data_IF_655740716569
#
_entry.id   IF_655740716569
#
_cell.length_a   1.000
_cell.length_b   1.000
_cell.length_c   1.000
_cell.angle_alpha   90.00
_cell.angle_beta   90.00
_cell.angle_gamma   90.00
#
_symmetry.space_group_name_H-M   'P 1'
#
loop_
_entity.id
_entity.type
_entity.pdbx_description
1 polymer ?
#
# COMPACT_ATOMS: atom_id res chain seq x y z
N UNK A 1 -10.56 32.98 30.65
CA UNK A 1 -9.95 31.69 30.50
C UNK A 1 -8.51 32.68 30.32
N UNK A 2 -7.64 32.25 31.60
CA UNK A 2 -6.07 33.49 31.33
C UNK A 2 -4.98 31.89 30.87
N UNK A 3 -4.64 32.43 29.55
CA UNK A 3 -3.34 31.60 29.28
C UNK A 3 -2.43 32.15 28.90
N UNK A 4 -1.54 31.94 29.36
CA UNK A 4 0.01 32.25 29.14
C UNK A 4 1.06 31.45 28.64
N UNK A 5 2.08 31.75 27.70
CA UNK A 5 3.49 31.20 27.12
C UNK A 5 4.70 31.77 28.02
N UNK A 6 5.22 30.51 28.54
CA UNK A 6 6.75 30.83 29.51
C UNK A 6 7.61 30.15 28.74
N UNK A 7 9.06 30.83 28.80
CA UNK A 7 10.09 30.17 28.55
C UNK A 7 10.76 29.38 29.82
N UNK A 8 10.65 28.43 30.13
CA UNK A 8 11.04 27.46 31.27
C UNK A 8 12.77 27.76 30.73
N UNK A 9 13.73 28.38 31.50
CA UNK A 9 14.74 28.63 31.31
C UNK A 9 16.05 27.20 31.46
N UNK A 10 15.16 26.46 32.49
CA UNK A 10 16.36 25.43 33.59
C UNK A 10 15.93 24.42 32.41
N UNK A 11 14.56 24.07 31.94
CA UNK A 11 14.47 23.17 30.95
C UNK A 11 14.20 23.09 29.23
N UNK A 12 14.74 24.45 28.87
CA UNK A 12 14.80 25.09 27.47
C UNK A 12 13.35 24.72 27.01
N UNK A 13 12.59 24.86 27.73
CA UNK A 13 11.30 24.57 27.34
C UNK A 13 10.46 25.71 27.58
N UNK A 14 9.30 25.73 26.18
CA UNK A 14 8.26 26.53 25.91
C UNK A 14 7.32 26.44 26.40
N UNK A 15 6.30 26.55 27.54
CA UNK A 15 5.21 25.89 28.12
C UNK A 15 4.45 26.81 27.86
N UNK A 16 3.03 26.06 27.65
CA UNK A 16 1.79 27.12 27.38
C UNK A 16 1.09 26.56 28.84
N UNK A 17 0.70 27.69 29.78
CA UNK A 17 0.17 27.45 30.75
C UNK A 17 -1.58 28.19 30.55
N UNK A 18 -2.54 27.25 31.26
CA UNK A 18 -3.61 27.72 31.48
C UNK A 18 -4.30 27.84 33.03
N UNK A 19 -4.89 28.87 33.53
CA UNK A 19 -5.46 28.25 34.75
C UNK A 19 -6.50 27.91 34.41
N UNK A 20 -6.28 27.39 36.03
CA UNK A 20 -7.37 26.58 36.37
C UNK A 20 -8.12 26.93 37.51
N UNK A 21 -9.71 27.33 37.16
CA UNK A 21 -10.60 27.49 38.40
C UNK A 21 -10.68 26.77 39.61
N UNK A 22 -10.85 25.45 39.38
CA UNK A 22 -10.95 24.72 40.35
C UNK A 22 -9.39 24.08 40.89
N UNK A 23 -8.84 24.58 40.36
CA UNK A 23 -7.34 23.73 41.46
C UNK A 23 -6.53 25.61 41.96
N UNK A 24 -7.10 26.31 41.40
CA UNK A 24 -6.62 27.88 41.56
C UNK A 24 -4.77 27.82 40.99
N UNK A 25 -4.22 27.39 40.41
CA UNK A 25 -3.40 26.93 40.04
C UNK A 25 -2.85 27.39 38.37
N UNK A 26 -2.05 27.53 37.90
CA UNK A 26 -1.69 27.50 36.53
C UNK A 26 -1.05 25.96 36.20
N UNK A 27 -2.23 25.52 35.23
CA UNK A 27 -1.24 24.18 34.74
C UNK A 27 -1.19 23.97 33.53
N UNK A 28 0.05 23.33 33.25
CA UNK A 28 1.04 23.06 31.70
C UNK A 28 -0.38 22.97 30.97
N UNK A 29 -0.74 23.44 29.93
CA UNK A 29 -1.26 22.69 28.81
C UNK A 29 -0.83 21.81 27.72
N UNK A 30 0.47 22.53 27.24
CA UNK A 30 1.24 22.16 26.39
C UNK A 30 2.65 22.70 26.61
N UNK A 31 3.37 22.13 25.84
CA UNK A 31 4.90 22.39 25.97
C UNK A 31 5.87 22.00 24.31
N UNK A 32 6.99 23.15 24.13
CA UNK A 32 7.40 22.76 23.16
C UNK A 32 9.22 22.97 22.85
N UNK A 33 10.04 21.67 23.18
CA UNK A 33 10.11 20.85 22.02
C UNK A 33 9.18 19.52 22.88
N UNK A 34 8.43 18.86 21.99
CA UNK A 34 7.67 17.41 22.52
C UNK A 34 8.21 16.19 22.48
N UNK A 35 8.83 16.06 21.62
CA UNK A 35 9.87 14.74 21.35
C UNK A 35 10.97 15.05 20.75
N UNK A 36 11.90 13.81 20.45
CA UNK A 36 13.47 14.36 19.95
C UNK A 36 13.25 14.64 18.29
N UNK A 37 12.08 14.80 17.67
CA UNK A 37 12.13 14.69 16.24
C UNK A 37 11.97 17.10 16.46
N UNK A 38 11.75 17.25 17.32
CA UNK A 38 11.65 18.83 17.68
C UNK A 38 12.86 19.15 17.81
N UNK A 39 14.23 18.33 18.04
CA UNK A 39 15.48 19.05 18.03
C UNK A 39 15.98 19.32 16.24
N UNK A 40 16.21 20.65 16.46
CA UNK A 40 16.97 21.45 15.17
C UNK A 40 17.67 20.03 14.61
N UNK A 41 17.43 19.58 13.46
CA UNK A 41 18.41 19.19 12.02
C UNK A 41 18.56 17.83 12.91
N UNK A 42 17.82 17.08 13.31
CA UNK A 42 18.22 15.70 14.22
C UNK A 42 18.97 14.70 13.12
N UNK A 43 18.30 14.76 12.05
CA UNK A 43 18.56 13.95 10.95
C UNK A 43 19.24 14.21 9.56
N UNK A 44 19.84 15.64 9.73
CA UNK A 44 20.41 16.53 9.01
C UNK A 44 19.58 16.60 7.69
N UNK A 45 20.58 17.17 6.47
CA UNK A 45 19.93 17.37 5.43
C UNK A 45 19.26 16.39 4.51
N UNK A 46 17.86 16.35 3.69
CA UNK A 46 17.03 15.48 2.83
C UNK A 46 16.47 14.80 4.06
N UNK A 47 16.98 14.52 5.55
CA UNK A 47 16.49 13.25 6.19
C UNK A 47 15.48 13.73 7.06
N UNK A 48 14.01 13.17 6.54
CA UNK A 48 12.81 13.14 8.09
C UNK A 48 12.86 12.16 8.63
N UNK A 49 12.23 13.26 10.01
CA UNK A 49 11.94 12.69 11.14
C UNK A 49 10.88 11.72 11.39
N UNK A 50 10.95 10.92 11.88
CA UNK A 50 9.37 10.16 12.08
C UNK A 50 9.72 9.54 13.41
N UNK A 51 8.34 10.39 14.43
CA UNK A 51 8.70 9.76 15.94
C UNK A 51 8.03 7.84 15.63
N UNK A 52 7.59 8.03 15.14
CA UNK A 52 6.99 6.39 15.22
C UNK A 52 7.70 4.97 14.60
N UNK A 53 9.03 5.78 14.05
CA UNK A 53 9.90 4.37 13.46
C UNK A 53 11.58 4.30 14.25
N UNK A 54 12.07 3.31 14.00
CA UNK A 54 13.47 3.28 14.78
C UNK A 54 14.05 2.59 13.55
N UNK A 55 15.08 2.98 13.26
CA UNK A 55 15.49 4.43 13.70
C UNK A 55 14.58 5.50 12.80
N UNK A 56 14.57 7.08 13.97
CA UNK A 56 13.65 8.14 13.87
C UNK A 56 13.45 8.67 12.54
N UNK A 57 15.32 8.64 12.22
CA UNK A 57 15.58 9.08 10.64
C UNK A 57 15.60 8.31 9.70
N UNK A 58 14.78 8.92 8.62
CA UNK A 58 15.03 8.50 7.15
C UNK A 58 14.93 9.62 6.30
N UNK A 59 15.43 8.92 5.29
CA UNK A 59 15.63 9.68 3.79
C UNK A 59 14.37 9.84 3.21
N UNK A 60 14.33 11.11 2.51
CA UNK A 60 12.89 10.91 1.32
C UNK A 60 13.34 10.17 0.65
N UNK A 61 12.23 10.31 -0.04
CA UNK A 61 11.80 9.46 -1.27
C UNK A 61 13.20 10.36 -2.41
N UNK A 62 13.75 9.60 -2.95
CA UNK A 62 14.43 9.77 -4.30
C UNK A 62 15.81 10.28 -3.54
N UNK A 63 16.30 10.29 -2.36
CA UNK A 63 17.32 10.15 -1.92
C UNK A 63 18.01 9.09 -1.01
N UNK A 64 18.88 8.89 -0.36
CA UNK A 64 20.16 7.75 0.24
C UNK A 64 20.57 8.05 0.86
N UNK A 65 21.15 7.75 2.21
CA UNK A 65 21.93 8.07 3.05
C UNK A 65 23.68 8.21 2.71
N UNK A 66 24.22 8.99 3.20
CA UNK A 66 25.18 10.02 2.76
C UNK A 66 26.36 8.86 3.50
N UNK A 67 25.98 8.36 4.96
CA UNK A 67 26.59 7.79 5.76
C UNK A 67 26.18 6.28 5.88
N UNK A 68 27.22 5.28 5.75
CA UNK A 68 26.86 3.79 6.39
C UNK A 68 26.35 3.68 7.68
N UNK A 69 26.82 4.55 8.47
CA UNK A 69 26.51 3.91 9.95
C UNK A 69 25.16 4.22 10.20
N UNK A 70 24.41 3.36 11.03
CA UNK A 70 23.10 2.60 11.00
C UNK A 70 22.35 3.43 11.87
N UNK A 71 22.90 4.90 12.62
CA UNK A 71 22.61 5.70 13.75
C UNK A 71 23.29 7.15 13.35
N UNK A 72 24.02 7.59 12.86
CA UNK A 72 24.53 8.86 12.55
C UNK A 72 24.12 9.54 11.00
N UNK A 73 23.07 9.83 11.64
CA UNK A 73 22.31 10.84 10.55
C UNK A 73 23.12 12.26 10.43
N UNK A 74 23.84 12.80 10.96
CA UNK A 74 24.71 13.90 10.79
C UNK A 74 25.12 14.85 9.23
N UNK A 75 25.10 13.57 8.64
CA UNK A 75 25.51 14.26 7.29
C UNK A 75 24.52 13.92 6.59
N UNK A 76 23.33 13.47 6.83
CA UNK A 76 22.18 13.24 6.16
C UNK A 76 21.66 12.87 5.02
N UNK A 77 21.19 13.11 4.32
CA UNK A 77 20.65 12.58 2.81
C UNK A 77 21.58 13.39 1.10
N UNK A 78 21.60 11.90 0.53
CA UNK A 78 22.51 12.71 -0.57
C UNK A 78 21.03 11.81 -1.72
N UNK A 79 21.06 12.78 -2.70
CA UNK A 79 20.25 12.17 -4.41
C UNK A 79 20.73 11.17 -4.63
N UNK A 80 19.34 10.16 -5.16
CA UNK A 80 20.16 9.30 -5.87
C UNK A 80 20.74 9.85 -7.46
N UNK A 81 19.65 10.38 -8.01
CA UNK A 81 19.97 11.24 -9.09
C UNK A 81 20.44 12.64 -9.29
N UNK A 82 21.57 12.93 -9.73
CA UNK A 82 21.99 14.39 -9.74
C UNK A 82 21.05 15.28 -10.46
N UNK A 83 20.66 16.62 -10.18
CA UNK A 83 20.26 17.39 -10.65
C UNK A 83 20.46 18.14 -12.10
N UNK A 84 20.03 18.20 -12.88
CA UNK A 84 20.25 18.65 -14.70
C UNK A 84 19.75 20.39 -14.39
N UNK A 85 18.88 20.77 -13.46
CA UNK A 85 18.78 22.29 -13.67
C UNK A 85 18.20 22.55 -14.73
N UNK A 86 17.48 21.50 -15.59
CA UNK A 86 17.39 21.63 -16.87
C UNK A 86 15.59 21.90 -16.38
N UNK A 87 14.86 22.72 -17.29
CA UNK A 87 13.71 22.70 -17.32
C UNK A 87 12.52 21.44 -17.38
N UNK A 88 13.68 20.28 -17.31
CA UNK A 88 13.07 19.03 -17.91
C UNK A 88 13.06 18.35 -15.72
N UNK A 89 14.02 19.16 -15.22
CA UNK A 89 13.82 18.82 -13.53
C UNK A 89 11.90 19.05 -13.11
N UNK A 90 11.72 18.20 -12.43
CA UNK A 90 9.98 18.20 -11.93
C UNK A 90 10.21 18.64 -10.40
N UNK A 91 9.33 18.51 -9.87
CA UNK A 91 8.75 17.92 -8.19
C UNK A 91 7.79 16.58 -7.95
N UNK A 92 8.64 16.23 -6.56
CA UNK A 92 7.99 14.91 -6.19
C UNK A 92 7.09 15.90 -4.42
N UNK A 93 6.08 15.51 -5.00
CA UNK A 93 4.57 16.42 -3.68
C UNK A 93 4.94 15.24 -2.13
N UNK A 94 5.73 15.40 -1.24
CA UNK A 94 5.46 15.46 0.12
C UNK A 94 4.25 15.99 1.05
N UNK A 95 3.53 15.02 1.31
CA UNK A 95 2.57 15.04 1.99
C UNK A 95 2.86 15.20 3.76
N UNK A 96 1.83 16.15 4.74
CA UNK A 96 2.09 15.79 5.78
C UNK A 96 3.61 16.45 6.72
N UNK A 97 4.44 17.10 5.88
CA UNK A 97 5.74 17.45 6.19
C UNK A 97 5.62 19.21 6.76
N UNK A 98 6.78 18.86 8.22
CA UNK A 98 6.93 20.29 8.36
C UNK A 98 7.86 21.13 7.64
N UNK A 99 7.74 22.37 7.33
CA UNK A 99 8.29 22.84 6.67
C UNK A 99 9.57 23.41 6.68
N UNK A 100 10.93 23.15 6.04
CA UNK A 100 12.28 23.31 6.21
C UNK A 100 12.47 24.48 6.59
N UNK A 101 14.05 24.69 7.29
CA UNK A 101 14.23 25.70 8.21
C UNK A 101 14.07 26.62 6.62
N UNK A 102 13.78 27.84 7.38
CA UNK A 102 13.01 29.06 6.45
C UNK A 102 14.10 30.42 6.42
N UNK A 103 15.36 29.88 6.98
CA UNK A 103 16.84 30.95 6.58
C UNK A 103 17.04 31.15 5.34
N UNK A 104 17.01 29.91 4.45
CA UNK A 104 17.08 30.64 3.04
C UNK A 104 15.55 30.42 2.11
N UNK A 105 14.61 31.00 2.38
CA UNK A 105 13.57 31.15 1.72
C UNK A 105 13.20 32.52 1.47
N UNK A 106 11.98 32.27 0.13
CA UNK A 106 11.32 33.41 0.06
C UNK A 106 10.05 33.24 -0.43
N UNK A 107 9.05 34.10 -0.11
CA UNK A 107 7.76 34.07 0.50
C UNK A 107 7.19 35.04 -0.44
N UNK A 108 6.01 35.08 -1.20
CA UNK A 108 4.64 35.69 -1.90
C UNK A 108 3.43 35.31 -1.92
N UNK A 109 2.46 36.21 -0.90
CA UNK A 109 1.18 35.87 -0.82
C UNK A 109 0.06 36.11 -1.93
N UNK A 110 0.83 36.75 -2.82
CA UNK A 110 -0.43 36.73 -4.13
C UNK A 110 -0.03 35.72 -5.22
N UNK A 111 1.01 35.54 -5.38
CA UNK A 111 1.04 33.91 -6.05
C UNK A 111 0.50 32.96 -5.93
N UNK A 112 -0.22 31.98 -6.68
CA UNK A 112 -0.49 30.71 -6.76
C UNK A 112 0.62 29.73 -6.60
N UNK A 113 0.45 28.71 -6.41
CA UNK A 113 0.96 27.27 -6.26
C UNK A 113 1.57 26.96 -8.02
N UNK A 114 1.19 26.92 -8.90
CA UNK A 114 1.81 26.53 -10.59
C UNK A 114 2.35 28.03 -10.72
N UNK A 115 1.93 29.17 -10.34
CA UNK A 115 3.57 30.78 -10.60
C UNK A 115 4.74 29.90 -9.76
N UNK A 116 4.41 29.47 -8.42
CA UNK A 116 5.38 29.09 -7.51
C UNK A 116 5.84 27.93 -8.19
N UNK A 117 5.36 27.10 -9.08
CA UNK A 117 6.14 26.10 -9.44
C UNK A 117 6.98 26.20 -10.75
N UNK A 118 6.71 27.03 -11.70
CA UNK A 118 7.70 27.64 -13.07
C UNK A 118 8.71 28.41 -11.67
N UNK A 119 8.05 29.46 -10.87
CA UNK A 119 9.33 30.34 -10.63
C UNK A 119 10.25 29.65 -10.12
N UNK A 120 10.11 28.41 -9.43
CA UNK A 120 11.05 27.75 -8.74
C UNK A 120 12.01 26.80 -9.76
N UNK A 121 11.40 25.86 -10.68
CA UNK A 121 12.01 25.94 -12.26
C UNK A 121 12.92 26.73 -12.58
N UNK A 122 12.81 28.06 -13.03
CA UNK A 122 13.87 28.82 -13.46
C UNK A 122 14.38 29.56 -12.77
N UNK A 123 14.13 29.47 -11.45
CA UNK A 123 15.40 29.62 -10.51
C UNK A 123 16.57 27.73 -9.96
N UNK A 124 17.53 27.71 -10.31
CA UNK A 124 18.83 26.80 -10.44
C UNK A 124 18.42 26.66 -8.79
N UNK A 125 18.69 27.39 -8.09
CA UNK A 125 19.03 27.22 -6.15
C UNK A 125 17.87 27.12 -5.90
N UNK A 126 16.66 27.10 -6.51
CA UNK A 126 15.26 26.39 -6.03
C UNK A 126 14.92 24.97 -6.15
N UNK A 127 14.83 24.05 -4.15
CA UNK A 127 15.32 23.14 -4.16
C UNK A 127 13.63 22.90 -3.56
N UNK A 128 12.70 23.07 -2.93
CA UNK A 128 11.56 23.27 -2.88
C UNK A 128 10.75 24.51 -3.15
N UNK A 129 9.38 24.22 -2.92
CA UNK A 129 8.07 25.12 -2.87
C UNK A 129 7.14 24.53 -2.25
N UNK A 130 6.03 25.16 -1.77
CA UNK A 130 4.63 25.25 -0.90
C UNK A 130 3.91 26.31 -1.67
N UNK A 131 2.67 26.09 -1.41
CA UNK A 131 1.39 27.30 -0.64
C UNK A 131 2.09 27.66 0.86
N UNK A 132 2.07 29.05 0.67
CA UNK A 132 2.26 29.95 2.24
C UNK A 132 0.78 29.46 3.53
N UNK A 133 -0.44 29.76 2.54
CA UNK A 133 -1.20 29.41 3.67
C UNK A 133 -1.99 28.55 3.37
N UNK A 134 -2.60 27.60 3.75
CA UNK A 134 -2.93 26.76 3.60
C UNK A 134 -4.60 26.49 3.77
N UNK A 135 -5.35 27.85 4.19
CA UNK A 135 -6.57 28.03 4.19
C UNK A 135 -7.32 27.79 2.79
N UNK A 136 -8.58 27.66 2.67
CA UNK A 136 -9.39 27.74 1.54
C UNK A 136 -8.85 26.96 0.50
N UNK A 137 -8.18 26.22 0.31
CA UNK A 137 -7.84 25.08 -1.02
C UNK A 137 -6.42 25.49 -1.15
N UNK A 138 -5.48 26.94 -0.73
CA UNK A 138 -4.08 27.35 -0.28
C UNK A 138 -3.71 28.35 -1.35
N UNK A 139 -3.08 28.94 -0.66
CA UNK A 139 -2.90 30.21 -1.35
C UNK A 139 -1.37 30.83 -0.89
N UNK A 140 -0.77 31.28 -1.78
CA UNK A 140 0.71 32.13 -2.26
C UNK A 140 1.88 31.09 -1.99
N UNK A 141 2.76 31.44 -2.39
CA UNK A 141 4.17 30.51 -2.50
C UNK A 141 5.22 30.70 -1.66
N UNK A 142 5.51 29.78 -0.64
CA UNK A 142 7.06 29.64 -0.16
C UNK A 142 7.59 29.03 -1.09
N UNK A 143 9.15 29.41 -1.10
CA UNK A 143 10.14 28.76 -2.16
C UNK A 143 11.45 28.48 -1.22
N UNK A 144 12.01 27.46 -1.34
CA UNK A 144 13.50 27.12 -0.42
C UNK A 144 14.77 26.97 -1.17
N UNK A 145 15.77 27.78 -1.23
CA UNK A 145 16.93 27.91 -1.91
C UNK A 145 18.36 26.63 -0.98
N UNK A 146 18.51 26.22 -1.59
CA UNK A 146 19.56 25.48 -1.05
C UNK A 146 19.33 23.82 -0.50
N UNK A 147 19.89 23.25 0.45
CA UNK A 147 19.90 22.28 0.92
C UNK A 147 18.64 22.45 2.17
N UNK A 148 17.76 21.37 1.97
CA UNK A 148 16.57 21.18 3.03
C UNK A 148 16.91 20.71 4.49
N UNK A 149 16.45 21.01 5.54
CA UNK A 149 17.45 20.83 6.69
C UNK A 149 15.85 20.99 7.51
N UNK A 150 15.77 20.54 8.97
CA UNK A 150 15.16 20.52 9.99
C UNK A 150 13.61 19.73 9.63
N UNK A 151 13.28 18.84 8.99
CA UNK A 151 12.23 17.99 8.17
C UNK A 151 11.83 17.30 8.99
N UNK A 152 10.32 16.94 9.56
CA UNK A 152 9.32 16.08 10.24
C UNK A 152 8.72 16.08 9.77
N UNK A 153 8.10 14.45 10.11
CA UNK A 153 6.69 13.76 9.52
C UNK A 153 5.80 14.42 10.81
N UNK A 154 4.68 14.97 10.40
CA UNK A 154 3.47 15.25 11.53
C UNK A 154 2.62 14.88 10.93
N UNK A 155 1.42 14.89 10.38
CA UNK A 155 -0.06 14.14 9.81
C UNK A 155 0.31 14.56 8.48
N UNK A 156 -0.75 13.87 7.77
CA UNK A 156 -1.30 13.86 6.32
C UNK A 156 -2.02 15.35 5.69
N UNK A 157 -2.86 15.75 7.07
CA UNK A 157 -3.31 16.89 7.16
C UNK A 157 -2.53 18.37 7.70
N UNK A 158 -1.43 18.13 7.18
CA UNK A 158 -0.62 19.61 7.20
C UNK A 158 -0.05 19.87 5.92
N UNK A 159 0.98 20.91 5.75
CA UNK A 159 1.12 21.55 4.26
C UNK A 159 1.65 20.56 3.53
N UNK A 160 1.24 20.68 2.05
CA UNK A 160 2.07 19.59 1.26
C UNK A 160 3.33 20.40 1.03
N UNK A 161 4.82 19.94 0.46
CA UNK A 161 5.67 20.32 0.33
C UNK A 161 6.63 19.31 -0.89
N UNK A 162 6.89 20.48 -2.27
CA UNK A 162 7.06 20.03 -3.09
C UNK A 162 8.57 20.20 -3.62
N UNK A 163 9.27 18.92 -3.62
CA UNK A 163 10.78 19.12 -3.86
C UNK A 163 11.43 18.85 -4.89
N UNK A 164 12.06 19.52 -5.48
CA UNK A 164 13.01 19.45 -6.79
C UNK A 164 13.42 18.17 -7.02
N UNK A 165 13.52 17.55 -8.55
CA UNK A 165 14.03 15.92 -8.46
C UNK A 165 14.09 16.53 -10.39
N UNK A 166 15.58 15.00 -10.17
CA UNK A 166 15.83 15.26 -11.75
C UNK A 166 14.54 14.39 -12.99
N UNK A 167 14.71 14.90 -13.77
CA UNK A 167 13.97 14.15 -15.11
C UNK A 167 13.80 12.15 -14.96
N UNK A 168 15.71 12.49 -14.42
CA UNK A 168 15.67 10.73 -14.39
C UNK A 168 14.94 9.56 -13.51
N UNK A 169 14.91 10.85 -12.27
CA UNK A 169 14.27 9.86 -10.92
C UNK A 169 12.81 9.74 -11.34
N UNK A 170 11.86 11.32 -12.01
CA UNK A 170 10.55 11.07 -12.17
C UNK A 170 10.55 9.97 -13.35
N UNK A 171 10.59 9.75 -14.34
CA UNK A 171 10.67 9.09 -15.39
C UNK A 171 10.77 7.39 -15.04
N UNK A 172 11.77 7.43 -13.79
CA UNK A 172 12.12 5.54 -13.20
C UNK A 172 10.76 5.58 -12.69
N UNK A 173 10.15 6.71 -11.95
CA UNK A 173 8.79 6.53 -11.46
C UNK A 173 7.60 5.96 -12.06
N UNK A 174 7.39 6.90 -13.22
CA UNK A 174 6.66 6.62 -14.09
C UNK A 174 6.56 5.34 -14.73
N UNK A 175 8.00 5.07 -14.86
CA UNK A 175 8.09 3.52 -15.78
C UNK A 175 7.52 2.43 -14.79
N UNK A 176 7.85 2.61 -12.98
CA UNK A 176 7.97 1.38 -12.20
C UNK A 176 6.07 1.30 -12.06
N UNK A 177 5.13 2.53 -12.19
CA UNK A 177 4.17 2.97 -12.13
C UNK A 177 3.25 2.05 -13.69
N UNK A 178 3.67 2.75 -14.83
CA UNK A 178 3.08 2.00 -15.97
C UNK A 178 3.25 0.03 -15.97
N UNK A 179 4.46 -0.20 -15.24
CA UNK A 179 4.68 -1.92 -15.35
C UNK A 179 3.89 -1.99 -14.12
N UNK A 180 3.49 -1.50 -13.04
CA UNK A 180 2.36 -2.23 -11.89
C UNK A 180 1.02 -2.10 -12.98
N UNK A 181 0.26 -1.03 -13.91
CA UNK A 181 -1.07 -0.98 -13.87
C UNK A 181 -0.37 -2.54 -15.26
N UNK A 182 -0.01 -2.56 -16.21
CA UNK A 182 0.51 -3.45 -16.82
C UNK A 182 0.04 -4.95 -16.28
N UNK A 183 0.58 -5.17 -15.35
CA UNK A 183 0.67 -6.40 -14.70
C UNK A 183 -0.67 -6.38 -13.92
N UNK A 184 -1.27 -5.90 -13.25
CA UNK A 184 -2.57 -5.44 -12.97
C UNK A 184 -3.90 -6.16 -13.64
N UNK A 185 -3.55 -5.13 -14.65
CA UNK A 185 -4.61 -5.05 -15.67
C UNK A 185 -4.63 -6.19 -16.43
N UNK A 186 -3.62 -7.05 -17.07
CA UNK A 186 -3.43 -8.63 -17.41
C UNK A 186 -3.67 -9.86 -16.45
N UNK A 187 -3.33 -9.77 -15.51
CA UNK A 187 -3.96 -10.48 -14.16
C UNK A 187 -5.55 -10.30 -14.19
N UNK A 188 -6.06 -9.40 -14.25
CA UNK A 188 -7.57 -9.59 -13.89
C UNK A 188 -8.29 -10.15 -15.25
N UNK A 189 -7.79 -9.51 -16.36
CA UNK A 189 -8.10 -10.14 -18.01
C UNK A 189 -7.73 -11.79 -17.65
N UNK A 190 -7.14 -12.63 -17.30
CA UNK A 190 -6.79 -13.76 -17.28
C UNK A 190 -7.51 -14.47 -16.17
N UNK A 191 -7.89 -13.67 -15.08
CA UNK A 191 -8.87 -14.19 -13.78
C UNK A 191 -10.25 -14.35 -14.54
N UNK A 192 -11.22 -13.40 -15.30
CA UNK A 192 -12.00 -13.30 -16.09
C UNK A 192 -12.33 -13.65 -16.96
N UNK A 193 -11.32 -14.24 -17.71
CA UNK A 193 -11.40 -15.40 -18.74
C UNK A 193 -11.55 -16.85 -17.74
N UNK A 194 -10.72 -16.93 -16.86
CA UNK A 194 -10.83 -18.17 -16.24
C UNK A 194 -12.53 -18.12 -15.43
N UNK A 195 -12.62 -17.01 -14.79
CA UNK A 195 -13.90 -17.18 -14.52
C UNK A 195 -15.30 -17.51 -15.51
N UNK A 196 -14.90 -16.96 -16.48
CA UNK A 196 -15.75 -17.28 -17.69
C UNK A 196 -16.27 -18.53 -18.08
N UNK A 197 -14.47 -19.07 -17.88
CA UNK A 197 -14.69 -20.79 -18.68
C UNK A 197 -15.32 -21.37 -17.41
N UNK A 198 -15.20 -21.67 -16.35
CA UNK A 198 -15.32 -21.98 -15.10
C UNK A 198 -17.20 -22.13 -15.12
N UNK A 199 -17.78 -20.66 -15.43
CA UNK A 199 -19.12 -20.49 -15.45
C UNK A 199 -19.56 -20.96 -16.47
N UNK A 200 -18.87 -21.59 -17.92
CA UNK A 200 -19.61 -22.28 -18.75
C UNK A 200 -19.63 -23.67 -18.80
N UNK A 201 -18.57 -24.24 -18.27
CA UNK A 201 -18.68 -25.75 -17.83
C UNK A 201 -19.82 -26.11 -16.63
N UNK A 202 -19.99 -24.97 -15.75
CA UNK A 202 -20.84 -25.01 -14.67
C UNK A 202 -22.18 -24.69 -15.35
N UNK A 203 -22.40 -24.19 -16.19
CA UNK A 203 -23.74 -24.56 -17.01
C UNK A 203 -24.17 -25.67 -17.54
N UNK A 204 -23.33 -25.81 -18.76
CA UNK A 204 -22.91 -27.22 -19.41
C UNK A 204 -23.47 -28.26 -18.65
N UNK A 205 -22.96 -28.39 -17.01
CA UNK A 205 -22.91 -29.18 -16.43
C UNK A 205 -24.11 -29.37 -15.49
N UNK A 206 -24.98 -28.33 -15.17
CA UNK A 206 -26.39 -27.77 -15.34
C UNK A 206 -27.42 -28.85 -16.16
N UNK A 207 -26.98 -28.30 -17.34
CA UNK A 207 -28.20 -28.45 -18.48
C UNK A 207 -28.20 -29.79 -19.07
N UNK A 208 -26.43 -30.86 -18.83
CA UNK A 208 -26.10 -31.89 -19.44
C UNK A 208 -27.17 -32.88 -17.62
N UNK A 209 -26.66 -32.38 -16.35
CA UNK A 209 -27.84 -32.91 -15.53
C UNK A 209 -29.34 -32.51 -15.81
N UNK A 210 -29.77 -31.96 -16.01
CA UNK A 210 -31.22 -31.70 -16.58
C UNK A 210 -31.66 -32.51 -17.85
N UNK A 211 -30.88 -32.62 -18.56
CA UNK A 211 -31.24 -33.82 -19.98
C UNK A 211 -31.07 -35.15 -19.40
N UNK A 212 -29.74 -35.32 -18.12
CA UNK A 212 -29.86 -36.65 -18.22
C UNK A 212 -30.89 -37.08 -16.92
N UNK A 213 -31.60 -36.11 -16.01
CA UNK A 213 -32.69 -36.15 -15.72
C UNK A 213 -33.73 -36.53 -16.42
N UNK A 214 -34.55 -35.93 -17.55
CA UNK A 214 -35.33 -36.87 -18.50
C UNK A 214 -35.09 -37.69 -18.95
N UNK A 215 -33.74 -38.33 -19.34
CA UNK A 215 -33.26 -39.44 -19.97
C UNK A 215 -32.82 -40.66 -18.74
N UNK A 216 -32.60 -39.99 -17.79
CA UNK A 216 -32.54 -41.16 -16.54
C UNK A 216 -34.00 -42.08 -16.34
N UNK A 217 -35.10 -41.68 -16.64
CA UNK A 217 -36.11 -42.52 -16.70
C UNK A 217 -35.83 -43.76 -17.38
N UNK A 218 -35.00 -43.84 -18.78
CA UNK A 218 -34.82 -44.43 -19.72
C UNK A 218 -33.48 -45.56 -20.05
N UNK A 219 -32.55 -45.08 -19.29
CA UNK A 219 -31.35 -45.90 -19.36
C UNK A 219 -30.65 -45.93 -18.24
N UNK A 220 -30.66 -47.85 -17.42
CA UNK A 220 -29.70 -48.18 -16.77
C UNK A 220 -29.31 -48.95 -17.11
N UNK A 221 -27.83 -48.50 -17.73
CA UNK A 221 -26.16 -49.52 -18.02
C UNK A 221 -25.29 -48.68 -18.21
N UNK A 222 -23.83 -49.20 -17.86
CA UNK A 222 -22.87 -48.87 -17.98
C UNK A 222 -21.96 -47.92 -17.62
N UNK A 223 -21.29 -48.43 -16.08
CA UNK A 223 -20.80 -47.43 -15.42
C UNK A 223 -18.94 -48.17 -15.20
N UNK A 224 -18.36 -47.60 -16.25
CA UNK A 224 -16.63 -48.28 -16.35
C UNK A 224 -15.70 -47.18 -16.94
N UNK A 225 -16.12 -45.71 -17.06
CA UNK A 225 -15.74 -44.61 -17.91
C UNK A 225 -14.88 -43.25 -17.37
N UNK A 226 -15.47 -43.32 -16.28
CA UNK A 226 -15.50 -41.94 -15.33
C UNK A 226 -14.12 -42.01 -14.91
N UNK A 227 -13.31 -43.01 -14.51
CA UNK A 227 -12.11 -43.09 -13.90
C UNK A 227 -10.76 -42.38 -14.21
N UNK A 228 -10.69 -42.47 -15.15
CA UNK A 228 -9.51 -42.55 -15.63
C UNK A 228 -8.80 -41.11 -16.46
N UNK A 229 -10.14 -39.79 -16.51
CA UNK A 229 -10.56 -38.72 -16.67
C UNK A 229 -10.23 -37.46 -15.90
N UNK A 230 -10.63 -38.04 -14.52
CA UNK A 230 -10.75 -37.31 -13.38
C UNK A 230 -9.34 -37.26 -12.47
N UNK A 231 -8.43 -38.19 -12.54
CA UNK A 231 -6.74 -38.64 -12.66
C UNK A 231 -5.95 -37.85 -13.82
N UNK A 232 -6.42 -37.36 -14.97
CA UNK A 232 -5.70 -36.87 -15.85
C UNK A 232 -6.16 -35.30 -15.76
N UNK A 233 -7.57 -34.83 -15.21
CA UNK A 233 -7.06 -33.39 -14.85
C UNK A 233 -6.54 -32.93 -13.49
N UNK A 234 -7.02 -34.11 -12.38
CA UNK A 234 -6.07 -33.67 -11.38
C UNK A 234 -4.28 -33.61 -11.33
N UNK A 235 -3.79 -34.06 -12.39
CA UNK A 235 -2.54 -33.99 -12.32
C UNK A 235 -2.20 -33.30 -13.59
N UNK A 236 -2.75 -32.46 -14.57
CA UNK A 236 -2.56 -31.53 -14.88
C UNK A 236 -2.75 -30.18 -14.58
N UNK A 237 -3.88 -30.30 -13.13
CA UNK A 237 -4.21 -28.94 -12.86
C UNK A 237 -2.92 -29.07 -11.29
N UNK A 238 -2.25 -29.93 -11.22
CA UNK A 238 -0.97 -29.89 -10.34
C UNK A 238 0.19 -29.15 -10.52
N UNK A 239 0.11 -29.91 -11.98
CA UNK A 239 1.27 -29.29 -13.08
C UNK A 239 1.43 -28.03 -13.18
N UNK A 240 0.13 -27.22 -13.38
CA UNK A 240 -0.25 -25.72 -14.13
C UNK A 240 0.07 -25.26 -12.40
N UNK A 241 -0.73 -25.72 -11.48
CA UNK A 241 0.06 -25.27 -9.87
C UNK A 241 0.96 -24.57 -9.58
N UNK A 242 1.82 -25.73 -9.71
CA UNK A 242 3.40 -26.15 -9.22
C UNK A 242 4.20 -25.22 -9.99
N UNK A 243 4.10 -24.79 -11.57
CA UNK A 243 4.60 -23.96 -12.53
C UNK A 243 4.47 -22.69 -11.92
N UNK A 244 3.21 -22.09 -11.78
CA UNK A 244 2.57 -20.86 -11.54
C UNK A 244 3.22 -20.12 -10.51
N UNK A 245 2.85 -21.17 -9.28
CA UNK A 245 3.01 -20.72 -8.03
C UNK A 245 4.66 -20.66 -7.77
N UNK A 246 5.58 -21.16 -8.14
CA UNK A 246 7.43 -21.14 -7.95
C UNK A 246 7.48 -19.63 -8.34
N UNK A 247 6.51 -19.04 -9.27
CA UNK A 247 6.66 -17.90 -9.98
C UNK A 247 6.06 -16.44 -9.48
N UNK A 248 5.18 -16.86 -8.83
CA UNK A 248 4.55 -16.13 -7.85
C UNK A 248 4.63 -15.53 -6.64
N UNK A 249 5.93 -16.73 -5.90
CA UNK A 249 5.61 -16.52 -4.70
C UNK A 249 6.71 -15.74 -3.99
N UNK A 250 8.03 -15.46 -4.74
CA UNK A 250 9.29 -14.53 -4.78
C UNK A 250 8.99 -13.37 -4.51
N UNK A 251 7.73 -12.86 -4.07
CA UNK A 251 7.48 -11.12 -4.46
C UNK A 251 7.63 -11.31 -2.86
N UNK A 252 8.43 -10.31 -2.08
CA UNK A 252 8.41 -9.40 -0.90
C UNK A 252 7.35 -8.54 -0.99
N UNK A 253 6.37 -8.97 0.08
CA UNK A 253 4.89 -8.01 -0.35
C UNK A 253 5.03 -6.74 0.94
N UNK A 254 6.00 -6.12 0.84
CA UNK A 254 6.44 -4.91 1.23
C UNK A 254 5.30 -3.73 1.08
N UNK A 255 4.62 -4.07 0.15
CA UNK A 255 4.01 -2.14 -0.29
C UNK A 255 2.55 -2.71 -1.42
N UNK A 256 1.87 -3.76 -0.90
CA UNK A 256 0.56 -3.97 -1.34
C UNK A 256 -0.59 -3.39 -1.14
N UNK A 257 -1.01 -2.15 -1.50
CA UNK A 257 -2.56 -1.71 -0.95
C UNK A 257 -3.61 -2.72 -1.10
N UNK A 258 -4.35 -2.69 -0.04
CA UNK A 258 -5.69 -3.59 0.04
C UNK A 258 -5.90 -4.11 -0.35
N UNK A 259 -6.57 -3.59 -2.04
CA UNK A 259 -7.30 -4.09 -2.95
C UNK A 259 -6.04 -5.38 -3.44
N UNK A 260 -5.03 -5.66 -3.86
CA UNK A 260 -4.14 -6.50 -4.05
C UNK A 260 -4.39 -7.66 -2.99
N UNK A 261 -4.22 -7.48 -1.64
CA UNK A 261 -4.71 -8.16 -0.85
C UNK A 261 -5.93 -9.33 -0.90
N UNK A 262 -7.05 -8.55 -1.26
CA UNK A 262 -8.27 -9.07 -1.69
C UNK A 262 -7.95 -10.12 -2.26
N UNK A 263 -7.69 -9.80 -4.14
CA UNK A 263 -7.23 -10.57 -5.28
C UNK A 263 -6.39 -11.94 -4.57
N UNK A 264 -5.79 -11.40 -4.29
CA UNK A 264 -4.34 -12.60 -3.61
C UNK A 264 -5.46 -13.94 -2.97
N UNK A 265 -6.55 -13.04 -2.10
CA UNK A 265 -7.45 -14.05 -0.71
C UNK A 265 -8.21 -14.62 -1.92
N UNK A 266 -9.03 -13.66 -2.88
CA UNK A 266 -10.12 -14.60 -3.73
C UNK A 266 -9.36 -15.59 -4.26
N UNK A 267 -8.39 -15.14 -4.93
CA UNK A 267 -7.60 -16.22 -5.93
C UNK A 267 -7.06 -17.44 -5.55
N UNK A 268 -6.68 -17.52 -3.81
CA UNK A 268 -6.71 -18.57 -3.01
C UNK A 268 -7.79 -19.21 -2.47
N UNK A 269 -9.30 -18.28 -1.90
CA UNK A 269 -10.30 -19.09 -1.54
C UNK A 269 -10.89 -19.75 -3.25
N UNK A 270 -10.85 -19.66 -4.50
CA UNK A 270 -11.16 -20.13 -5.77
C UNK A 270 -10.50 -21.73 -5.71
N UNK A 271 -9.17 -21.37 -5.57
CA UNK A 271 -8.34 -22.19 -5.60
C UNK A 271 -8.80 -23.66 -4.25
N UNK A 272 -9.03 -23.15 -3.53
CA UNK A 272 -9.43 -23.89 -1.80
C UNK A 272 -10.68 -24.12 -2.83
N UNK A 273 -11.98 -23.77 -3.03
CA UNK A 273 -13.02 -24.20 -3.63
C UNK A 273 -13.08 -25.49 -4.86
N UNK A 274 -12.23 -25.44 -5.67
CA UNK A 274 -12.09 -26.27 -6.43
C UNK A 274 -11.68 -27.35 -6.25
N UNK A 275 -10.73 -27.36 -5.14
CA UNK A 275 -9.81 -28.74 -5.04
C UNK A 275 -10.51 -28.87 -3.38
N UNK A 276 -11.81 -28.03 -2.97
CA UNK A 276 -12.63 -29.24 -1.65
C UNK A 276 -13.89 -29.15 -2.77
N UNK A 277 -14.09 -28.90 -4.03
CA UNK A 277 -15.52 -29.79 -4.42
C UNK A 277 -15.73 -30.77 -5.22
N UNK A 278 -14.97 -31.34 -5.49
CA UNK A 278 -14.36 -33.03 -5.75
C UNK A 278 -14.76 -34.13 -4.84
N UNK A 279 -14.48 -33.62 -3.04
CA UNK A 279 -14.10 -34.45 -2.04
C UNK A 279 -15.24 -34.62 -1.38
N UNK A 280 -16.38 -33.39 -1.19
CA UNK A 280 -17.96 -33.44 -0.55
C UNK A 280 -18.59 -34.29 -1.17
N UNK A 281 -18.27 -34.68 -2.84
CA UNK A 281 -19.58 -35.44 -3.54
C UNK A 281 -19.45 -36.84 -3.98
N UNK A 282 -17.68 -37.22 -3.25
CA UNK A 282 -17.36 -38.58 -2.93
C UNK A 282 -17.82 -39.14 -1.72
N UNK A 283 -18.13 -38.28 -0.58
CA UNK A 283 -17.80 -38.62 1.13
C UNK A 283 -19.69 -38.67 0.38
N UNK A 284 -20.62 -38.34 0.20
CA UNK A 284 -22.20 -38.18 0.11
C UNK A 284 -22.60 -39.42 -0.49
N UNK A 285 -21.61 -39.67 -1.75
CA UNK A 285 -22.10 -41.16 -2.47
C UNK A 285 -21.50 -42.82 -1.98
N UNK A 286 -20.86 -42.38 -0.82
CA UNK A 286 -20.35 -43.51 0.26
C UNK A 286 -20.99 -43.98 1.36
N UNK A 287 -21.80 -42.98 1.95
CA UNK A 287 -22.93 -42.85 2.92
C UNK A 287 -24.10 -43.49 2.52
N UNK A 288 -25.08 -42.49 1.57
CA UNK A 288 -25.50 -43.73 0.57
C UNK A 288 -26.10 -44.70 0.46
N UNK A 289 -24.55 -45.07 -0.08
CA UNK A 289 -24.35 -46.76 -0.52
C UNK A 289 -24.50 -47.73 0.35
N UNK A 290 -24.31 -47.22 2.11
CA UNK A 290 -23.95 -47.79 3.12
C UNK A 290 -25.07 -47.99 3.52
N UNK A 291 -26.01 -47.18 3.73
CA UNK A 291 -27.95 -47.56 4.28
C UNK A 291 -28.66 -48.37 3.16
N UNK A 292 -28.17 -48.66 2.10
CA UNK A 292 -28.65 -49.54 0.78
C UNK A 292 -28.53 -50.86 1.66
N UNK A 293 -27.23 -51.07 1.70
CA UNK A 293 -26.67 -52.43 2.46
C UNK A 293 -27.09 -52.86 3.47
N UNK A 294 -27.77 -51.91 4.49
CA UNK A 294 -28.10 -52.10 5.52
C UNK A 294 -29.66 -52.62 5.80
N UNK A 295 -30.49 -51.77 4.76
CA UNK A 295 -31.87 -51.89 4.56
C UNK A 295 -31.89 -53.62 3.95
N UNK A 296 -30.97 -54.04 3.02
CA UNK A 296 -31.76 -55.03 2.36
C UNK A 296 -30.80 -56.39 2.99
N UNK A 297 -29.70 -56.30 4.31
CA UNK A 297 -29.55 -57.35 4.65
C UNK A 297 -30.70 -57.64 5.63
N UNK A 298 -31.46 -56.98 6.39
CA UNK A 298 -32.62 -57.45 7.49
C UNK A 298 -33.52 -58.13 6.50
N UNK A 299 -33.76 -58.16 5.41
CA UNK A 299 -34.56 -58.92 4.53
C UNK A 299 -34.30 -60.66 4.35
N UNK A 300 -33.33 -60.56 4.67
CA UNK A 300 -32.33 -61.76 4.16
C UNK A 300 -32.76 -62.93 5.69
N UNK A 301 -32.94 -62.26 6.66
CA UNK A 301 -32.53 -62.92 8.00
C UNK A 301 -33.46 -63.34 9.14
N UNK A 302 -35.24 -63.47 8.35
CA UNK A 302 -36.44 -63.92 8.88
C UNK A 302 -36.31 -64.45 7.61
N UNK A 303 -36.95 -66.37 7.45
CA UNK A 303 -37.35 -66.92 8.33
C UNK A 303 -38.93 -67.23 8.48
#
# INVERSE_FOLDING_TARGET
MFSMAVLNKTRSLLELLTWSQTTQNWNVYSYVPRDQCDSYGLCGVYGNCITTQLPSCQCLEGFKPKSTGYRDWSQGCMRNKALNYSKLDGFIKFNGLKSPDATNSWVNKSMNLEQCRVKCLENTSCMAYSNLDIRGGGSGCAMWFGDLIDIKQLSNDVQDLFIRMSASELGTKEGRKMKIVVIVTATAAVAGVLMLIVGYYIYKRRTNLGFVRVVSFEKSASKRSEKQLSVKIGVLGFLICSGVLSSVLDFDFGSIDGFGKFSVAVLMSCVVAFLYTPAGKNARSFWLGSDQLRSNLEIFSHG
#
